data_IF_140451980569
#
_entry.id   IF_140451980569
#
_cell.length_a   1.000
_cell.length_b   1.000
_cell.length_c   1.000
_cell.angle_alpha   90.00
_cell.angle_beta   90.00
_cell.angle_gamma   90.00
#
_symmetry.space_group_name_H-M   'P 1'
#
loop_
_entity.id
_entity.type
_entity.pdbx_description
1 polymer ?
#
# COMPACT_ATOMS: atom_id res chain seq x y z
N UNK A 1 22.01 -11.49 12.11
CA UNK A 1 21.61 -11.63 10.78
C UNK A 1 19.92 -12.26 10.98
N UNK A 2 19.52 -11.02 10.65
CA UNK A 2 17.62 -11.39 11.40
C UNK A 2 17.39 -11.57 9.70
N UNK A 3 16.57 -13.49 10.14
CA UNK A 3 16.11 -13.68 8.67
C UNK A 3 14.62 -13.00 8.31
N UNK A 4 14.86 -13.00 6.71
CA UNK A 4 13.62 -12.20 6.04
C UNK A 4 12.63 -12.96 6.48
N UNK A 5 11.62 -12.56 7.08
CA UNK A 5 9.95 -12.86 7.72
C UNK A 5 9.56 -13.18 5.94
N UNK A 6 9.01 -14.38 6.18
CA UNK A 6 7.93 -14.67 4.91
C UNK A 6 5.97 -14.32 5.50
N UNK A 7 5.54 -13.71 4.54
CA UNK A 7 4.18 -13.18 5.02
C UNK A 7 3.26 -13.98 3.88
N UNK A 8 2.64 -14.81 4.05
CA UNK A 8 1.38 -14.98 3.06
C UNK A 8 0.32 -13.54 3.39
N UNK A 9 -0.30 -13.94 2.19
CA UNK A 9 -1.36 -12.72 2.07
C UNK A 9 -2.38 -12.99 3.44
N UNK A 10 -2.83 -13.86 3.86
CA UNK A 10 -3.83 -13.79 5.11
C UNK A 10 -2.75 -12.85 6.57
N UNK A 11 -1.45 -13.13 6.30
CA UNK A 11 -1.20 -12.86 7.36
C UNK A 11 -0.97 -11.09 7.31
N UNK A 12 -0.86 -10.83 5.76
CA UNK A 12 -0.74 -9.20 5.84
C UNK A 12 -2.24 -8.66 5.61
N UNK A 13 -3.08 -9.37 5.43
CA UNK A 13 -4.55 -8.69 5.84
C UNK A 13 -4.55 -8.70 7.29
N UNK A 14 -4.34 -9.81 8.46
CA UNK A 14 -4.43 -9.62 9.37
C UNK A 14 -2.98 -8.22 9.70
N UNK A 15 -2.27 -7.78 9.31
CA UNK A 15 -1.55 -6.61 10.17
C UNK A 15 -2.11 -5.60 9.82
N UNK A 16 -2.42 -5.36 8.67
CA UNK A 16 -3.57 -4.51 8.52
C UNK A 16 -4.89 -4.12 9.22
N UNK A 17 -5.38 -5.58 9.18
CA UNK A 17 -6.41 -5.13 10.50
C UNK A 17 -6.34 -4.93 12.08
N UNK A 18 -5.15 -5.19 12.45
CA UNK A 18 -4.40 -4.91 13.63
C UNK A 18 -3.92 -3.48 14.04
N UNK A 19 -3.26 -2.68 12.16
CA UNK A 19 -3.18 -0.84 12.99
C UNK A 19 -4.61 -0.33 12.59
N UNK A 20 -5.59 -0.86 12.00
CA UNK A 20 -7.18 -0.35 12.04
C UNK A 20 -7.88 -0.51 13.05
N UNK A 21 -7.75 -1.61 13.72
CA UNK A 21 -8.68 -1.56 15.27
C UNK A 21 -7.56 -0.96 15.83
N UNK A 22 -5.73 -0.71 15.87
CA UNK A 22 -5.50 0.83 17.34
C UNK A 22 -5.99 1.70 16.70
N UNK A 23 -6.09 2.30 15.51
CA UNK A 23 -6.39 3.55 15.07
C UNK A 23 -7.92 3.69 15.50
N UNK A 24 -8.78 2.95 14.79
CA UNK A 24 -10.49 2.43 15.79
C UNK A 24 -10.59 3.22 17.11
N UNK A 25 -9.58 2.20 17.61
CA UNK A 25 -9.14 2.32 19.47
C UNK A 25 -8.87 4.26 20.11
N UNK A 26 -7.73 4.58 19.20
CA UNK A 26 -7.40 5.72 19.92
C UNK A 26 -8.29 6.99 19.37
N UNK A 27 -8.87 6.81 18.33
CA UNK A 27 -9.61 7.95 17.49
C UNK A 27 -10.89 7.71 17.97
N UNK A 28 -11.23 6.57 18.90
CA UNK A 28 -13.20 6.87 19.06
C UNK A 28 -14.11 6.61 17.27
N UNK A 29 -13.09 7.13 16.43
CA UNK A 29 -14.14 7.65 15.18
C UNK A 29 -14.01 6.42 14.29
N UNK A 30 -15.92 6.45 13.98
CA UNK A 30 -16.03 5.34 12.62
C UNK A 30 -14.82 5.42 11.58
N UNK A 31 -14.30 4.02 11.23
CA UNK A 31 -13.67 4.02 9.99
C UNK A 31 -14.42 3.99 8.70
N UNK A 32 -13.93 4.84 8.02
CA UNK A 32 -14.39 5.25 6.45
C UNK A 32 -13.56 5.14 5.93
N UNK A 33 -14.06 5.07 4.38
CA UNK A 33 -13.23 4.88 3.25
C UNK A 33 -12.91 7.11 2.89
N UNK A 34 -11.91 7.17 2.22
CA UNK A 34 -10.64 6.23 2.05
C UNK A 34 -10.19 6.53 3.49
N UNK A 35 -9.42 5.40 4.49
CA UNK A 35 -8.98 5.47 5.15
C UNK A 35 -7.69 6.09 5.61
N UNK A 36 -7.44 7.50 6.45
CA UNK A 36 -6.66 8.01 6.12
C UNK A 36 -4.94 7.76 6.53
N UNK A 37 -4.24 7.58 5.59
CA UNK A 37 -2.70 7.12 6.27
C UNK A 37 -1.48 7.66 6.86
N UNK A 38 -2.09 8.94 6.54
CA UNK A 38 -1.13 9.87 7.76
C UNK A 38 -1.82 9.84 8.96
N UNK A 39 -2.63 9.92 9.28
CA UNK A 39 -3.10 9.64 10.66
C UNK A 39 -2.89 8.28 11.36
N UNK A 40 -2.93 7.24 10.10
CA UNK A 40 -2.46 5.74 10.90
C UNK A 40 -0.77 5.95 11.08
N UNK A 41 -0.37 6.53 10.10
CA UNK A 41 1.83 6.29 10.03
C UNK A 41 1.75 7.69 11.68
N UNK A 42 0.78 8.61 11.94
CA UNK A 42 1.67 9.65 12.87
C UNK A 42 1.22 9.24 14.28
N UNK A 43 -0.23 8.90 14.42
CA UNK A 43 -1.08 8.73 15.64
C UNK A 43 -0.97 7.16 16.00
N UNK A 44 -0.64 5.97 14.88
CA UNK A 44 -0.73 4.67 15.71
C UNK A 44 0.73 4.08 15.70
N UNK A 45 1.40 4.23 14.52
CA UNK A 45 2.59 3.63 13.97
C UNK A 45 3.58 4.42 14.57
N UNK A 46 3.34 6.18 15.03
CA UNK A 46 4.44 6.97 15.29
C UNK A 46 6.04 6.79 14.10
N UNK A 47 5.58 7.36 13.23
CA UNK A 47 6.36 7.82 12.16
C UNK A 47 6.28 9.19 11.78
N UNK A 48 7.27 9.76 11.35
CA UNK A 48 6.68 11.36 10.93
C UNK A 48 6.81 11.22 9.43
N UNK A 49 6.51 12.00 8.78
CA UNK A 49 6.83 12.41 7.35
C UNK A 49 7.31 13.95 7.25
N UNK A 50 8.54 13.48 5.92
CA UNK A 50 8.29 15.14 5.41
C UNK A 50 8.92 14.74 3.85
N UNK A 51 9.08 16.02 3.37
CA UNK A 51 9.69 15.77 2.00
C UNK A 51 10.88 16.45 1.66
N UNK A 52 11.98 15.40 0.78
CA UNK A 52 13.45 15.70 0.75
C UNK A 52 13.51 15.23 -1.10
N UNK A 53 14.66 15.97 -1.04
CA UNK A 53 14.86 15.72 -2.44
C UNK A 53 15.83 14.38 -2.43
N UNK A 54 15.36 13.09 -3.21
CA UNK A 54 15.75 11.39 -3.04
C UNK A 54 16.47 11.27 -4.35
N UNK A 55 17.62 11.12 -4.60
CA UNK A 55 18.25 10.98 -5.89
C UNK A 55 17.66 9.53 -6.91
N UNK A 56 17.63 9.50 -7.58
CA UNK A 56 17.24 8.50 -8.86
C UNK A 56 18.26 8.33 -9.44
N UNK A 57 18.55 7.22 -9.89
CA UNK A 57 19.00 6.56 -10.75
C UNK A 57 18.64 6.70 -12.12
N UNK A 58 19.20 6.57 -13.10
CA UNK A 58 18.66 6.57 -14.70
C UNK A 58 17.47 5.44 -14.47
N UNK A 59 16.51 5.69 -15.25
CA UNK A 59 15.60 4.66 -15.47
C UNK A 59 14.76 4.88 -13.87
N UNK A 60 14.70 4.87 -12.79
CA UNK A 60 14.15 5.17 -12.02
C UNK A 60 13.36 5.69 -11.35
N UNK A 61 12.07 5.54 -10.85
CA UNK A 61 11.34 6.80 -10.48
C UNK A 61 10.88 6.24 -8.74
N UNK A 62 11.47 7.16 -8.19
CA UNK A 62 11.27 7.18 -6.59
C UNK A 62 10.44 8.33 -6.40
N UNK A 63 9.24 7.54 -5.23
CA UNK A 63 7.96 8.20 -5.06
C UNK A 63 8.56 8.69 -3.71
N UNK A 64 8.96 7.30 -2.58
CA UNK A 64 9.06 7.97 -1.19
C UNK A 64 10.26 6.83 -0.93
N UNK A 65 10.52 7.36 0.29
CA UNK A 65 11.75 6.32 1.00
C UNK A 65 11.64 5.92 2.62
N UNK A 66 11.63 4.50 3.06
CA UNK A 66 11.74 4.72 4.52
C UNK A 66 13.32 4.82 5.31
N UNK A 67 13.20 5.36 6.08
CA UNK A 67 14.18 5.56 7.36
C UNK A 67 14.03 5.04 8.28
N UNK A 68 14.18 4.18 8.13
CA UNK A 68 13.44 3.56 9.27
C UNK A 68 14.35 3.43 11.32
N UNK A 69 15.68 3.93 11.13
CA UNK A 69 15.85 4.59 12.56
C UNK A 69 15.16 5.67 12.74
N UNK A 70 14.88 6.45 11.73
CA UNK A 70 14.84 7.54 12.00
C UNK A 70 12.80 7.51 12.09
N UNK A 71 12.38 6.64 12.18
CA UNK A 71 10.95 6.68 12.09
C UNK A 71 10.78 7.39 11.17
N UNK A 72 11.21 7.92 9.95
CA UNK A 72 10.44 8.61 9.37
C UNK A 72 10.26 8.51 7.96
N UNK A 73 9.21 8.40 7.52
CA UNK A 73 8.84 8.34 5.93
C UNK A 73 8.97 9.54 4.57
N UNK A 74 10.12 9.72 3.33
CA UNK A 74 10.38 10.58 3.40
C UNK A 74 10.00 10.75 1.65
N UNK A 75 8.94 11.58 1.42
CA UNK A 75 8.14 12.11 -0.14
C UNK A 75 9.82 12.54 -0.22
N UNK A 76 9.64 12.20 -1.90
CA UNK A 76 10.66 12.47 -2.98
C UNK A 76 10.14 14.00 -4.09
N UNK A 77 10.88 15.67 -2.81
CA UNK A 77 10.18 16.43 -3.18
C UNK A 77 10.73 16.91 -5.14
N UNK A 78 10.99 15.96 -5.51
CA UNK A 78 10.78 16.52 -7.16
C UNK A 78 10.33 15.83 -8.30
N UNK A 79 9.08 14.64 -7.22
CA UNK A 79 8.26 14.20 -7.83
C UNK A 79 6.79 14.90 -7.02
N UNK A 80 6.91 15.92 -6.65
CA UNK A 80 5.78 16.02 -6.13
C UNK A 80 4.80 16.82 -6.96
N UNK A 81 4.90 16.97 -8.57
CA UNK A 81 4.01 17.25 -9.34
C UNK A 81 2.97 16.23 -9.58
N UNK A 82 3.85 15.14 -9.40
CA UNK A 82 2.83 14.12 -9.40
C UNK A 82 1.78 13.64 -8.44
N UNK A 83 1.76 14.22 -7.38
CA UNK A 83 0.79 14.19 -5.93
C UNK A 83 0.13 15.49 -5.99
N UNK A 84 0.55 16.08 -6.52
CA UNK A 84 -0.65 17.63 -7.58
C UNK A 84 -1.56 17.09 -7.79
N UNK A 85 -1.09 16.45 -9.59
CA UNK A 85 -1.99 15.85 -10.41
C UNK A 85 -2.29 14.81 -9.66
N UNK A 86 -2.45 14.24 -8.46
CA UNK A 86 -2.99 13.01 -8.40
C UNK A 86 -3.14 13.40 -6.88
N UNK A 87 -3.92 13.51 -6.02
CA UNK A 87 -3.96 13.58 -4.60
C UNK A 87 -3.82 12.70 -3.80
N UNK A 88 -4.39 11.50 -4.73
CA UNK A 88 -4.71 10.11 -3.99
C UNK A 88 -3.67 9.21 -3.65
N UNK A 89 -2.40 9.66 -4.72
CA UNK A 89 -1.30 9.06 -4.85
C UNK A 89 -0.67 9.16 -3.47
N UNK A 90 -0.80 10.22 -2.88
CA UNK A 90 0.10 10.50 -1.02
C UNK A 90 -0.39 9.40 -0.38
N UNK A 91 -1.99 9.21 -0.31
CA UNK A 91 -2.48 8.38 0.73
C UNK A 91 -2.22 6.64 0.42
N UNK A 92 -1.45 6.35 -1.13
CA UNK A 92 -1.65 5.14 -1.44
C UNK A 92 0.02 4.86 -0.82
N UNK A 93 0.98 5.76 -1.52
CA UNK A 93 2.34 5.60 -1.53
C UNK A 93 2.75 5.96 0.44
N UNK A 94 2.03 6.30 1.14
CA UNK A 94 2.21 6.76 2.46
C UNK A 94 1.82 5.40 3.25
N UNK A 95 0.54 4.60 2.91
CA UNK A 95 0.15 3.45 3.25
C UNK A 95 1.17 2.18 2.82
N UNK A 96 1.93 2.23 1.49
CA UNK A 96 3.21 1.06 1.16
C UNK A 96 3.91 1.12 2.14
N UNK A 97 4.66 2.88 2.47
CA UNK A 97 5.57 2.88 3.19
C UNK A 97 5.36 2.23 5.26
N UNK A 98 3.82 2.32 5.45
CA UNK A 98 3.96 2.01 6.61
C UNK A 98 3.35 0.51 6.53
N UNK A 99 3.50 -0.73 5.23
CA UNK A 99 3.46 -1.76 5.26
C UNK A 99 4.88 -1.79 5.10
N UNK A 100 6.26 -1.51 4.65
CA UNK A 100 7.07 -1.65 4.66
C UNK A 100 7.92 -1.74 6.33
N UNK A 101 7.39 -0.98 6.93
CA UNK A 101 7.62 -0.68 8.73
C UNK A 101 6.81 -1.67 9.42
N UNK A 102 5.50 -2.00 9.21
CA UNK A 102 4.60 -2.78 9.72
C UNK A 102 5.30 -4.51 9.74
N UNK A 103 6.30 -4.68 8.35
CA UNK A 103 5.68 -6.32 7.95
C UNK A 103 7.36 -6.04 8.31
N UNK A 104 7.94 -5.26 7.78
CA UNK A 104 9.80 -5.92 7.65
C UNK A 104 10.89 -4.95 8.02
N UNK A 105 10.39 -4.11 9.08
CA UNK A 105 11.33 -3.25 10.18
C UNK A 105 11.56 -4.24 11.87
N UNK A 106 12.02 -4.50 11.83
CA UNK A 106 12.11 -5.50 13.71
C UNK A 106 13.09 -4.33 14.09
N UNK A 107 12.08 -3.69 14.96
CA UNK A 107 12.38 -2.40 15.47
C UNK A 107 13.35 -2.85 16.84
N UNK A 108 13.34 -4.43 17.32
CA UNK A 108 14.77 -4.22 18.14
C UNK A 108 15.56 -4.34 17.75
N UNK A 109 16.25 -4.07 16.09
CA UNK A 109 16.82 -4.10 15.27
C UNK A 109 17.54 -2.87 15.28
N UNK A 110 16.76 -1.90 15.35
CA UNK A 110 17.03 -0.22 15.44
C UNK A 110 17.80 0.40 16.89
N UNK A 111 17.96 -0.50 17.66
CA UNK A 111 18.85 -0.11 18.42
C UNK A 111 20.34 -0.24 18.73
N UNK A 112 20.67 -0.96 17.58
CA UNK A 112 21.95 -1.26 17.52
C UNK A 112 22.84 -0.12 17.01
N UNK A 113 23.85 0.09 17.54
CA UNK A 113 24.46 1.85 17.17
C UNK A 113 25.80 1.53 15.82
N UNK A 114 25.35 2.27 15.21
CA UNK A 114 26.16 2.77 13.98
C UNK A 114 27.40 3.37 14.25
N UNK A 115 28.67 2.93 13.07
CA UNK A 115 29.80 3.63 13.54
C UNK A 115 29.26 5.30 13.18
N UNK A 116 30.39 6.07 13.97
CA UNK A 116 30.47 7.52 13.28
C UNK A 116 31.00 7.75 12.06
N UNK A 117 30.77 8.39 10.98
CA UNK A 117 30.67 8.86 9.37
C UNK A 117 29.84 8.26 8.58
N UNK A 118 28.99 7.07 8.85
CA UNK A 118 28.35 6.29 7.83
C UNK A 118 27.23 7.33 7.70
N UNK A 119 26.72 7.76 6.15
CA UNK A 119 25.20 8.23 5.81
C UNK A 119 24.83 7.04 5.93
N UNK A 120 23.35 7.32 6.19
CA UNK A 120 22.69 6.69 6.24
C UNK A 120 21.45 6.10 5.02
N UNK A 121 21.63 5.05 4.18
CA UNK A 121 20.49 4.84 3.19
C UNK A 121 19.47 4.73 3.48
N UNK A 122 18.36 5.20 2.65
CA UNK A 122 16.82 4.42 2.92
C UNK A 122 16.73 3.23 3.42
N UNK A 123 16.24 2.23 3.70
CA UNK A 123 15.83 0.93 3.59
C UNK A 123 15.05 0.31 3.30
N UNK A 124 14.05 0.84 2.93
CA UNK A 124 12.85 0.35 1.73
C UNK A 124 12.67 1.74 0.99
N UNK A 125 12.69 1.18 -0.53
CA UNK A 125 12.41 2.78 -1.22
C UNK A 125 11.89 2.59 -2.55
N UNK A 126 10.23 3.16 -2.51
CA UNK A 126 9.40 2.46 -3.13
C UNK A 126 9.70 3.28 -5.02
N UNK A 127 10.12 1.89 -5.49
CA UNK A 127 10.13 2.16 -7.13
C UNK A 127 9.33 1.63 -7.72
N UNK A 128 8.80 2.51 -8.45
CA UNK A 128 7.84 2.06 -9.87
C UNK A 128 8.68 0.75 -10.66
N UNK A 129 7.88 -0.25 -10.47
CA UNK A 129 8.34 -1.57 -11.02
C UNK A 129 9.33 -2.33 -10.83
N UNK A 130 9.68 -2.37 -9.40
CA UNK A 130 10.14 -3.46 -8.56
C UNK A 130 9.31 -4.44 -7.87
N UNK A 131 9.24 -5.85 -8.52
CA UNK A 131 8.75 -7.15 -8.45
C UNK A 131 9.51 -8.14 -7.15
N UNK A 132 9.89 -7.12 -5.96
CA UNK A 132 10.47 -8.16 -5.11
C UNK A 132 9.57 -8.26 -4.19
N UNK A 133 9.34 -8.94 -2.92
CA UNK A 133 8.62 -9.90 -2.05
C UNK A 133 8.24 -8.82 -1.42
N UNK A 134 9.28 -8.24 -0.81
CA UNK A 134 8.78 -6.80 0.02
C UNK A 134 7.82 -6.04 -0.27
N UNK A 135 8.26 -5.42 -1.83
CA UNK A 135 7.00 -4.44 -2.45
C UNK A 135 5.20 -5.03 -2.59
N UNK A 136 5.74 -6.35 -2.86
CA UNK A 136 4.39 -6.58 -3.16
C UNK A 136 3.51 -7.00 -1.53
N UNK A 137 4.13 -7.54 -0.80
CA UNK A 137 3.74 -7.55 0.86
C UNK A 137 3.38 -6.09 1.22
N UNK A 138 3.84 -5.07 0.80
CA UNK A 138 4.13 -3.52 0.86
C UNK A 138 2.06 -2.88 0.00
N UNK A 139 2.33 -3.29 -1.08
CA UNK A 139 0.62 -3.31 -1.82
C UNK A 139 -0.02 -4.04 -1.33
N UNK A 140 -0.45 -5.16 -1.23
CA UNK A 140 -0.93 -5.95 -0.22
C UNK A 140 -1.60 -5.25 0.69
N UNK A 141 -0.38 -5.06 1.64
CA UNK A 141 -0.63 -4.34 3.36
C UNK A 141 -1.66 -2.77 2.84
N UNK A 142 -1.21 -2.07 1.56
CA UNK A 142 -1.74 -0.59 1.50
C UNK A 142 -2.77 -1.26 1.04
N UNK A 143 -3.30 -2.15 0.24
CA UNK A 143 -4.38 -2.34 -0.24
C UNK A 143 -5.40 -2.78 0.93
N UNK A 144 -5.12 -3.48 1.81
CA UNK A 144 -6.25 -4.09 3.12
C UNK A 144 -6.15 -2.76 4.08
N UNK A 145 -5.16 -1.98 4.15
CA UNK A 145 -4.92 -0.82 4.91
C UNK A 145 -6.38 0.63 4.41
N UNK A 146 -6.00 0.18 3.29
CA UNK A 146 -7.02 1.75 2.60
C UNK A 146 -8.27 1.45 2.10
N UNK A 147 -8.72 0.04 2.15
CA UNK A 147 -9.73 -0.56 1.08
C UNK A 147 -9.81 -1.86 2.25
N UNK A 148 -10.75 -1.90 3.16
CA UNK A 148 -11.06 -2.82 4.01
C UNK A 148 -11.82 -3.89 3.80
N UNK A 149 -11.66 -5.15 3.60
CA UNK A 149 -12.89 -5.74 3.35
C UNK A 149 -13.83 -5.58 3.10
N UNK A 150 -14.53 -5.17 4.60
CA UNK A 150 -15.69 -5.34 5.35
C UNK A 150 -16.47 -3.81 4.29
N UNK A 151 -15.39 -2.78 4.25
CA UNK A 151 -15.98 -1.73 4.18
C UNK A 151 -16.23 -1.28 2.86
N UNK A 152 -15.42 -2.25 2.13
CA UNK A 152 -15.04 -1.84 0.43
C UNK A 152 -16.65 -3.04 -0.67
N UNK A 153 -16.00 -3.89 0.60
CA UNK A 153 -17.91 -5.25 0.11
C UNK A 153 -19.04 -4.16 0.32
N UNK A 154 -19.35 -3.61 1.33
CA UNK A 154 -20.28 -2.89 1.91
C UNK A 154 -20.54 -1.82 1.01
N UNK A 155 -19.38 -1.20 0.32
CA UNK A 155 -19.49 0.22 -0.89
C UNK A 155 -19.67 -0.25 -1.93
N UNK A 156 -19.11 -1.41 -2.44
CA UNK A 156 -19.84 -1.52 -3.53
C UNK A 156 -20.87 -2.69 -3.74
N UNK A 157 -21.50 -3.01 -2.98
CA UNK A 157 -23.35 -3.73 -2.74
C UNK A 157 -23.91 -3.41 -4.19
N UNK A 158 -24.32 -4.33 -4.93
CA UNK A 158 -25.09 -3.82 -5.94
C UNK A 158 -24.26 -2.96 -7.28
N UNK A 159 -23.44 -3.08 -7.27
CA UNK A 159 -22.48 -2.33 -8.43
C UNK A 159 -21.85 -3.33 -9.44
N UNK A 160 -22.07 -3.25 -10.53
CA UNK A 160 -21.06 -3.94 -11.47
C UNK A 160 -20.10 -3.32 -11.88
N UNK A 161 -19.27 -4.00 -12.43
CA UNK A 161 -17.49 -3.34 -12.27
C UNK A 161 -17.23 -4.19 -13.54
N UNK A 162 -17.26 -3.65 -14.68
CA UNK A 162 -17.50 -4.90 -16.37
C UNK A 162 -16.40 -3.76 -17.09
N UNK A 163 -16.02 -3.04 -16.73
CA UNK A 163 -15.36 -2.53 -17.43
C UNK A 163 -13.98 -1.78 -17.20
N UNK A 164 -12.44 -1.64 -17.50
CA UNK A 164 -12.08 -0.11 -16.85
C UNK A 164 -12.36 0.71 -17.13
N UNK A 165 -13.08 1.65 -17.71
CA UNK A 165 -13.46 2.78 -16.98
C UNK A 165 -14.37 2.61 -15.54
N UNK A 166 -15.50 1.56 -15.33
CA UNK A 166 -15.52 1.13 -14.01
C UNK A 166 -14.86 1.16 -12.99
N UNK A 167 -13.69 0.29 -13.13
CA UNK A 167 -12.84 0.69 -12.45
C UNK A 167 -12.06 2.21 -11.93
N UNK A 168 -11.59 2.55 -13.02
CA UNK A 168 -11.49 4.16 -12.78
C UNK A 168 -12.23 4.94 -12.27
N UNK A 169 -13.41 5.18 -12.71
CA UNK A 169 -14.65 5.90 -11.50
C UNK A 169 -14.45 5.40 -10.23
N UNK A 170 -14.22 4.05 -10.27
CA UNK A 170 -14.54 3.50 -8.72
C UNK A 170 -12.99 3.70 -8.01
N UNK A 171 -12.30 3.55 -8.73
CA UNK A 171 -10.55 4.50 -7.90
C UNK A 171 -11.31 6.17 -7.70
N UNK A 172 -11.78 6.39 -8.68
CA UNK A 172 -11.69 7.46 -8.12
C UNK A 172 -12.38 8.34 -6.64
N UNK A 173 -13.44 8.19 -7.03
CA UNK A 173 -14.53 7.85 -5.62
C UNK A 173 -13.95 7.63 -4.55
N UNK A 174 -12.76 6.03 -4.37
CA UNK A 174 -12.52 5.65 -3.30
C UNK A 174 -10.95 6.21 -3.48
N UNK A 175 -10.75 7.06 -3.93
CA UNK A 175 -9.21 8.15 -3.73
C UNK A 175 -8.28 6.77 -3.26
N UNK A 176 -7.77 5.93 -4.44
CA UNK A 176 -6.52 4.75 -4.09
C UNK A 176 -6.08 5.22 -5.49
N UNK A 177 -4.85 4.51 -5.91
CA UNK A 177 -4.48 4.15 -7.18
C UNK A 177 -5.03 2.98 -7.63
N UNK A 178 -4.73 2.72 -8.80
CA UNK A 178 -5.39 1.42 -9.69
C UNK A 178 -5.20 -0.10 -9.24
N UNK A 179 -3.46 0.19 -8.92
CA UNK A 179 -3.22 -0.98 -8.38
C UNK A 179 -3.76 -1.42 -6.81
N UNK A 180 -4.00 -0.52 -6.18
CA UNK A 180 -4.46 -0.91 -4.84
C UNK A 180 -5.78 -1.53 -4.97
N UNK A 181 -6.77 -0.67 -5.74
CA UNK A 181 -8.05 -0.42 -5.83
C UNK A 181 -8.11 -2.25 -6.48
N UNK A 182 -7.33 -2.49 -7.70
CA UNK A 182 -7.29 -4.19 -8.74
C UNK A 182 -7.02 -5.19 -7.42
N UNK A 183 -6.04 -4.90 -6.72
CA UNK A 183 -5.74 -6.20 -5.29
C UNK A 183 -6.99 -6.54 -4.49
N UNK A 184 -7.88 -5.44 -3.89
CA UNK A 184 -8.63 -5.52 -3.12
C UNK A 184 -10.01 -5.66 -3.20
N UNK A 185 -10.26 -5.60 -4.89
CA UNK A 185 -11.19 -6.39 -5.78
C UNK A 185 -11.07 -7.64 -6.03
N UNK A 186 -9.79 -8.14 -6.06
CA UNK A 186 -9.74 -9.64 -6.49
C UNK A 186 -9.84 -10.43 -5.54
N UNK A 187 -9.66 -9.21 -4.67
CA UNK A 187 -8.90 -10.63 -2.96
C UNK A 187 -10.39 -10.40 -2.59
N UNK A 188 -11.83 -9.46 -2.89
CA UNK A 188 -12.89 -10.08 -2.61
C UNK A 188 -14.01 -10.63 -3.63
N UNK A 189 -13.13 -10.75 -4.56
CA UNK A 189 -13.84 -11.65 -5.96
C UNK A 189 -14.82 -11.12 -6.66
N UNK A 190 -14.22 -9.36 -6.78
CA UNK A 190 -15.20 -9.09 -7.37
C UNK A 190 -14.92 -8.13 -8.59
N UNK A 191 -13.87 -8.48 -9.03
CA UNK A 191 -13.00 -8.03 -10.43
C UNK A 191 -11.99 -8.45 -10.42
N UNK A 192 -11.47 -9.38 -11.66
CA UNK A 192 -10.12 -9.53 -12.05
C UNK A 192 -9.83 -9.16 -13.33
N UNK A 193 -8.47 -8.57 -13.05
CA UNK A 193 -8.24 -7.58 -14.51
C UNK A 193 -7.02 -8.81 -15.23
N UNK A 194 -7.28 -9.02 -16.30
CA UNK A 194 -6.04 -10.08 -17.06
C UNK A 194 -5.07 -9.95 -17.63
N UNK A 195 -4.07 -10.63 -18.18
CA UNK A 195 -2.19 -9.72 -18.57
C UNK A 195 -2.87 -9.26 -19.66
N UNK A 196 -4.50 -9.37 -20.63
CA UNK A 196 -4.63 -8.39 -21.72
C UNK A 196 -5.10 -7.20 -21.47
N UNK A 197 -5.56 -6.49 -20.07
CA UNK A 197 -5.97 -5.74 -19.59
C UNK A 197 -7.79 -5.76 -19.39
N UNK A 198 -8.21 -6.90 -19.92
CA UNK A 198 -9.79 -6.95 -19.85
C UNK A 198 -10.10 -7.54 -18.55
N UNK A 199 -11.61 -6.84 -17.61
CA UNK A 199 -12.09 -6.85 -16.79
C UNK A 199 -13.03 -8.11 -16.91
N UNK A 200 -12.71 -8.93 -15.82
CA UNK A 200 -13.75 -10.39 -15.76
C UNK A 200 -14.30 -9.70 -14.06
N UNK A 201 -15.81 -10.51 -13.87
CA UNK A 201 -16.88 -10.69 -13.00
C UNK A 201 -15.60 -11.02 -11.30
N UNK A 202 -14.81 -12.33 -11.70
CA UNK A 202 -13.87 -12.53 -10.73
C UNK A 202 -12.96 -13.83 -11.53
N UNK A 203 -11.58 -13.44 -10.80
CA UNK A 203 -10.20 -14.73 -11.32
C UNK A 203 -11.01 -16.29 -11.51
N UNK A 204 -11.84 -16.50 -10.15
CA UNK A 204 -12.52 -18.13 -10.30
C UNK A 204 -13.16 -18.32 -11.83
N UNK A 205 -13.80 -16.88 -11.72
CA UNK A 205 -14.85 -17.55 -13.51
C UNK A 205 -14.39 -17.50 -14.53
N UNK A 206 -13.11 -16.65 -14.39
CA UNK A 206 -11.68 -16.55 -15.82
C UNK A 206 -11.35 -17.90 -16.00
N UNK A 207 -10.52 -18.03 -14.94
CA UNK A 207 -10.10 -19.47 -14.73
C UNK A 207 -10.92 -20.85 -15.24
N UNK A 208 -12.14 -20.61 -14.70
CA UNK A 208 -13.28 -21.58 -15.26
C UNK A 208 -13.98 -21.64 -16.83
N UNK A 209 -13.69 -20.42 -17.05
CA UNK A 209 -14.14 -20.32 -18.94
C UNK A 209 -12.77 -21.56 -19.64
N UNK A 210 -11.55 -21.53 -19.21
CA UNK A 210 -10.02 -21.69 -19.73
C UNK A 210 -10.40 -24.06 -19.83
N UNK A 211 -11.04 -24.06 -18.76
CA UNK A 211 -11.48 -25.88 -17.92
C UNK A 211 -12.25 -26.58 -19.02
N UNK A 212 -13.32 -25.47 -19.80
CA UNK A 212 -14.07 -25.95 -20.73
C UNK A 212 -14.12 -26.42 -22.07
N UNK A 213 -13.33 -25.28 -22.44
CA UNK A 213 -12.21 -25.86 -24.14
C UNK A 213 -10.94 -26.82 -24.05
#
# INVERSE_FOLDING_TARGET
MSGRKFYNEKMVESQAYDVLRRFYTQSKKQLTLPVPAERIAEDVIDLSILWEVIPEPPGQTILAGLASKDRLVVFNETRRPLFDDTPFLYNTVLAHEVGHWQLHVDEMSLYHPILPGFERPFQFVCRRGSDSWEERHAHWFASHLLLPRNLLAAYIAGLTIGSLADMYRLRDQLQVTITVLRIALEKIGAAYVDDSGAVHPSRQEFHGQFRLL
#
